data_IF_617383590110
#
_entry.id   IF_617383590110
#
_cell.length_a   1.000
_cell.length_b   1.000
_cell.length_c   1.000
_cell.angle_alpha   90.00
_cell.angle_beta   90.00
_cell.angle_gamma   90.00
#
_symmetry.space_group_name_H-M   'P 1'
#
loop_
_entity.id
_entity.type
_entity.pdbx_description
1 polymer ?
#
# COMPACT_ATOMS: atom_id res chain seq x y z
N UNK A 1 -19.85 49.42 -7.37
CA UNK A 1 -18.38 49.01 -7.01
C UNK A 1 -19.07 47.37 -6.74
N UNK A 2 -18.32 46.89 -8.08
CA UNK A 2 -19.30 45.55 -8.29
C UNK A 2 -17.54 44.31 -7.72
N UNK A 3 -17.67 43.49 -6.64
CA UNK A 3 -16.49 42.55 -6.62
C UNK A 3 -16.13 41.66 -7.86
N UNK A 4 -14.94 41.79 -8.18
CA UNK A 4 -14.22 41.39 -9.17
C UNK A 4 -14.00 40.47 -8.59
N UNK A 5 -14.40 39.00 -8.31
CA UNK A 5 -13.85 38.11 -8.04
C UNK A 5 -13.46 36.45 -9.13
N UNK A 6 -12.87 36.74 -9.97
CA UNK A 6 -12.16 36.07 -10.95
C UNK A 6 -11.70 34.41 -10.19
N UNK A 7 -12.27 33.60 -9.28
CA UNK A 7 -12.06 32.34 -9.02
C UNK A 7 -11.39 31.67 -10.04
N UNK A 8 -10.06 31.55 -10.07
CA UNK A 8 -9.12 30.85 -11.05
C UNK A 8 -9.49 29.17 -10.49
N UNK A 9 -10.01 28.42 -11.70
CA UNK A 9 -10.21 27.12 -11.08
C UNK A 9 -8.83 26.25 -10.55
N UNK A 10 -9.79 25.86 -9.37
CA UNK A 10 -7.91 24.77 -8.91
C UNK A 10 -7.67 24.08 -9.18
N UNK A 11 -6.55 24.00 -10.11
CA UNK A 11 -5.41 23.54 -11.46
C UNK A 11 -5.16 22.05 -9.74
N UNK A 12 -6.34 20.94 -9.99
CA UNK A 12 -5.92 19.35 -9.34
C UNK A 12 -4.34 19.47 -9.86
N UNK A 13 -3.66 19.59 -9.26
CA UNK A 13 -2.20 19.04 -9.28
C UNK A 13 -2.09 17.45 -9.98
N UNK A 14 -1.71 17.56 -11.31
CA UNK A 14 -1.45 15.99 -11.59
C UNK A 14 -0.54 14.73 -10.82
N UNK A 15 -1.28 13.89 -11.04
CA UNK A 15 -0.22 12.71 -10.27
C UNK A 15 1.60 12.51 -11.33
N UNK A 16 1.98 12.63 -10.32
CA UNK A 16 3.50 12.50 -11.01
C UNK A 16 3.56 11.49 -11.52
N UNK A 17 4.12 11.18 -12.66
CA UNK A 17 3.92 9.96 -13.67
C UNK A 17 4.88 8.74 -13.00
N UNK A 18 5.50 8.98 -11.52
CA UNK A 18 6.23 8.06 -10.90
C UNK A 18 5.05 7.37 -9.72
N UNK A 19 3.70 8.10 -10.02
CA UNK A 19 2.78 7.20 -9.31
C UNK A 19 1.87 7.01 -10.13
N UNK A 20 1.83 7.11 -11.25
CA UNK A 20 0.50 6.48 -12.60
C UNK A 20 1.30 4.81 -12.20
N UNK A 21 0.24 4.10 -11.64
CA UNK A 21 -0.09 2.65 -11.44
C UNK A 21 0.25 2.36 -12.98
N UNK A 22 1.78 1.26 -13.25
CA UNK A 22 1.85 1.07 -14.06
C UNK A 22 0.74 -0.20 -14.16
N UNK A 23 0.31 -0.43 -15.26
CA UNK A 23 -0.70 -1.35 -15.89
C UNK A 23 -0.64 -3.08 -15.19
N UNK A 24 -1.19 -3.11 -13.52
CA UNK A 24 -0.72 -4.31 -13.40
C UNK A 24 -1.66 -5.38 -14.04
N UNK A 25 -1.52 -6.09 -14.47
CA UNK A 25 -2.10 -7.52 -14.85
C UNK A 25 -3.00 -7.89 -13.92
N UNK A 26 -4.64 -7.44 -13.09
CA UNK A 26 -5.13 -8.44 -11.95
C UNK A 26 -5.31 -9.20 -12.31
N UNK A 27 -4.91 -10.51 -12.49
CA UNK A 27 -5.36 -11.86 -11.85
C UNK A 27 -5.79 -12.08 -10.75
N UNK A 28 -6.53 -13.04 -10.66
CA UNK A 28 -6.50 -14.05 -9.21
C UNK A 28 -6.17 -15.25 -9.37
N UNK A 29 -5.27 -15.74 -8.87
CA UNK A 29 -4.46 -17.27 -8.37
C UNK A 29 -4.70 -17.68 -7.56
N UNK A 30 -4.65 -19.15 -7.23
CA UNK A 30 -4.90 -19.78 -6.24
C UNK A 30 -3.70 -19.64 -5.31
N UNK A 31 -3.05 -20.13 -4.00
CA UNK A 31 -1.99 -20.31 -3.19
C UNK A 31 -1.28 -21.03 -4.15
N UNK A 32 -1.53 -22.27 -4.37
CA UNK A 32 -0.49 -23.56 -4.57
C UNK A 32 0.55 -22.71 -5.94
N UNK A 33 -0.85 -22.71 -6.69
CA UNK A 33 -0.85 -21.95 -8.41
C UNK A 33 0.26 -21.35 -8.39
N UNK A 34 0.42 -20.19 -7.02
CA UNK A 34 1.51 -18.78 -7.43
C UNK A 34 2.86 -19.59 -6.66
N UNK A 35 2.65 -20.64 -6.12
CA UNK A 35 3.74 -21.46 -5.95
C UNK A 35 4.56 -21.82 -6.70
N UNK A 36 4.26 -22.38 -7.74
CA UNK A 36 4.80 -23.16 -8.91
C UNK A 36 5.57 -21.50 -10.05
N UNK A 37 5.05 -20.50 -9.68
CA UNK A 37 5.47 -19.43 -10.45
C UNK A 37 6.78 -19.19 -10.45
N UNK A 38 7.75 -20.02 -10.77
CA UNK A 38 9.39 -19.54 -10.25
C UNK A 38 9.66 -17.93 -10.63
N UNK A 39 9.39 -17.83 -12.07
CA UNK A 39 9.70 -16.64 -13.19
C UNK A 39 9.08 -15.39 -12.26
N UNK A 40 8.86 -15.43 -11.22
CA UNK A 40 8.07 -14.16 -10.23
C UNK A 40 9.15 -13.48 -9.20
N UNK A 41 8.77 -12.32 -9.16
CA UNK A 41 9.00 -12.37 -7.18
C UNK A 41 7.94 -11.59 -6.60
N UNK A 42 8.13 -12.68 -5.36
CA UNK A 42 7.10 -12.63 -4.24
C UNK A 42 6.86 -11.39 -3.57
N UNK A 43 5.83 -10.80 -3.41
CA UNK A 43 6.02 -10.13 -2.43
C UNK A 43 4.25 -10.19 -1.58
N UNK A 44 4.71 -10.16 0.06
CA UNK A 44 3.74 -10.22 0.94
C UNK A 44 3.55 -9.10 1.33
N UNK A 45 2.48 -9.33 1.70
CA UNK A 45 1.74 -7.87 2.79
C UNK A 45 0.92 -8.22 3.72
N UNK A 46 1.00 -7.70 5.11
CA UNK A 46 0.02 -7.54 6.37
C UNK A 46 -0.86 -6.49 6.23
N UNK A 47 -1.98 -6.60 6.60
CA UNK A 47 -3.57 -6.25 6.73
C UNK A 47 -3.85 -5.93 8.44
N UNK A 48 -2.88 -5.46 9.26
CA UNK A 48 -3.03 -5.06 10.53
C UNK A 48 -4.71 -4.39 10.44
N UNK A 49 -5.32 -4.32 11.30
CA UNK A 49 -6.82 -4.01 12.09
C UNK A 49 -6.85 -4.38 12.88
N UNK A 50 -7.60 -3.45 13.70
CA UNK A 50 -8.52 -3.47 15.23
C UNK A 50 -10.02 -2.82 14.64
N UNK A 51 -11.10 -3.21 15.89
CA UNK A 51 -12.40 -2.51 15.34
C UNK A 51 -11.76 -1.35 16.47
N UNK A 52 -12.72 -0.28 16.06
CA UNK A 52 -12.83 1.20 16.30
C UNK A 52 -13.91 1.65 16.38
N UNK A 53 -14.49 2.13 17.47
CA UNK A 53 -15.68 2.41 17.39
C UNK A 53 -15.44 4.09 18.28
N UNK A 54 -15.54 5.03 17.14
CA UNK A 54 -15.43 6.34 17.22
C UNK A 54 -15.43 7.58 16.53
N UNK A 55 -15.67 8.83 17.37
CA UNK A 55 -16.24 10.03 16.11
C UNK A 55 -15.11 10.72 16.27
N UNK A 56 -15.07 11.43 15.31
CA UNK A 56 -13.76 12.53 14.65
C UNK A 56 -14.68 13.31 14.00
N UNK A 57 -14.02 14.75 13.81
CA UNK A 57 -14.41 15.96 13.13
C UNK A 57 -14.33 15.29 11.66
N UNK A 58 -14.25 14.52 11.29
CA UNK A 58 -14.31 13.91 10.03
C UNK A 58 -15.54 12.76 9.83
N UNK A 59 -16.01 12.17 10.86
CA UNK A 59 -17.42 11.25 11.19
C UNK A 59 -16.85 10.08 11.86
N UNK A 60 -17.69 9.00 11.82
CA UNK A 60 -17.88 8.00 12.50
C UNK A 60 -16.48 6.73 11.84
N UNK A 61 -15.50 6.38 12.72
CA UNK A 61 -14.88 5.58 12.08
C UNK A 61 -15.44 4.07 13.20
N UNK A 62 -14.97 2.90 12.28
CA UNK A 62 -15.30 1.57 12.73
C UNK A 62 -14.36 0.51 12.87
N UNK A 63 -12.83 0.72 12.26
CA UNK A 63 -11.92 0.32 12.53
C UNK A 63 -10.64 1.16 12.66
N UNK A 64 -9.63 0.55 12.73
CA UNK A 64 -8.23 1.19 12.68
C UNK A 64 -7.60 0.66 12.03
N UNK A 65 -7.09 0.96 10.75
CA UNK A 65 -5.94 -0.20 9.94
C UNK A 65 -5.19 0.52 10.00
N UNK A 66 -3.85 -0.03 10.06
CA UNK A 66 -2.10 0.15 9.89
C UNK A 66 -1.78 0.20 8.62
N UNK A 67 -1.08 1.53 7.80
CA UNK A 67 -0.43 1.29 6.99
C UNK A 67 0.76 2.42 6.97
N UNK A 68 1.54 2.31 6.25
CA UNK A 68 2.79 3.42 6.78
C UNK A 68 3.32 3.78 4.84
N UNK A 69 4.11 5.47 5.21
CA UNK A 69 4.90 5.88 4.41
C UNK A 69 5.78 5.27 4.01
N UNK A 70 6.57 5.11 2.45
CA UNK A 70 7.28 3.76 2.22
C UNK A 70 8.28 5.12 1.80
N UNK A 71 9.33 4.28 1.43
CA UNK A 71 10.49 5.36 1.29
C UNK A 71 10.24 6.58 -0.24
N UNK A 72 9.46 5.50 -1.42
CA UNK A 72 8.94 6.21 -2.79
C UNK A 72 8.18 7.41 -2.38
N UNK A 73 7.32 7.56 -1.00
CA UNK A 73 6.80 8.44 -0.54
C UNK A 73 5.06 7.93 -1.10
N UNK A 74 4.95 6.57 -0.86
CA UNK A 74 3.75 6.09 -1.17
C UNK A 74 3.01 4.85 -0.03
N UNK A 75 2.04 5.14 0.18
CA UNK A 75 1.07 4.41 0.92
C UNK A 75 1.39 2.91 0.86
N UNK A 76 1.53 2.51 1.81
CA UNK A 76 1.63 0.34 2.05
C UNK A 76 1.22 0.06 3.50
N UNK A 77 1.11 -1.65 2.53
CA UNK A 77 0.99 -2.35 4.17
C UNK A 77 2.73 -2.70 4.31
N UNK A 78 2.81 -3.15 5.77
CA UNK A 78 3.48 -3.68 6.49
C UNK A 78 4.16 -4.87 5.65
N UNK A 79 5.02 -5.27 5.07
CA UNK A 79 5.62 -5.92 4.37
C UNK A 79 7.08 -5.85 3.55
N UNK A 80 7.26 -7.11 2.60
CA UNK A 80 8.20 -6.76 1.46
C UNK A 80 8.33 -8.33 0.57
N UNK A 81 9.23 -7.86 -0.35
CA UNK A 81 9.97 -9.20 -1.83
C UNK A 81 10.35 -10.21 -0.47
N UNK A 82 9.83 -11.47 -1.08
CA UNK A 82 10.16 -12.63 -0.39
C UNK A 82 11.40 -13.12 -0.80
N UNK A 83 12.28 -13.73 -0.20
CA UNK A 83 13.60 -13.88 -1.36
C UNK A 83 13.86 -15.92 -2.30
N UNK A 84 14.60 -15.69 -2.81
CA UNK A 84 14.11 -17.11 -3.75
C UNK A 84 14.54 -18.07 -3.12
N UNK A 85 13.74 -19.27 -2.93
CA UNK A 85 13.74 -20.66 -2.35
C UNK A 85 13.06 -20.29 -0.75
N UNK A 86 12.81 -19.28 -0.14
CA UNK A 86 12.60 -18.54 1.25
C UNK A 86 10.89 -19.29 1.32
N UNK A 87 10.38 -19.75 2.61
CA UNK A 87 8.82 -20.03 2.21
C UNK A 87 8.69 -18.73 2.68
N UNK A 88 6.96 -18.33 2.36
CA UNK A 88 6.26 -17.39 2.31
C UNK A 88 6.13 -16.65 3.41
N UNK A 89 5.41 -17.43 4.14
CA UNK A 89 5.35 -16.99 5.98
C UNK A 89 6.73 -16.76 6.52
N UNK A 90 7.94 -17.00 6.39
CA UNK A 90 9.21 -17.05 7.23
C UNK A 90 9.65 -15.93 6.44
N UNK A 91 9.45 -15.73 5.15
CA UNK A 91 10.40 -14.18 4.63
C UNK A 91 9.24 -13.14 5.32
N UNK A 92 7.93 -13.51 5.20
CA UNK A 92 7.30 -12.21 5.59
C UNK A 92 7.36 -12.29 7.15
N UNK A 93 7.56 -12.87 8.21
CA UNK A 93 8.05 -12.93 9.08
C UNK A 93 9.41 -12.12 9.52
N UNK A 94 10.36 -12.36 8.60
CA UNK A 94 11.51 -11.29 8.66
C UNK A 94 11.55 -10.35 8.08
N UNK A 95 10.51 -10.13 6.96
CA UNK A 95 10.24 -8.68 6.69
C UNK A 95 9.54 -7.65 8.09
N UNK A 96 9.19 -8.29 8.54
CA UNK A 96 8.14 -7.96 9.79
C UNK A 96 9.39 -7.50 11.13
N UNK A 97 9.96 -8.59 10.96
CA UNK A 97 10.79 -8.25 12.51
C UNK A 97 12.19 -7.45 11.88
N UNK A 98 12.34 -7.29 10.80
CA UNK A 98 13.31 -6.14 10.38
C UNK A 98 13.10 -5.06 10.38
N UNK A 99 14.16 -3.78 11.59
CA UNK A 99 14.00 -2.55 11.54
C UNK A 99 13.72 -2.06 10.44
N UNK A 100 13.88 -2.96 9.09
CA UNK A 100 13.41 -2.44 7.61
C UNK A 100 12.08 -3.08 6.98
N UNK A 101 11.19 -2.81 7.58
CA UNK A 101 9.71 -3.32 6.87
C UNK A 101 9.41 -2.26 5.93
N UNK A 102 10.63 -1.45 5.34
CA UNK A 102 10.65 -0.60 4.27
C UNK A 102 11.33 -0.69 2.89
N UNK A 103 12.14 -1.74 2.72
CA UNK A 103 13.03 -2.47 1.79
C UNK A 103 12.44 -2.43 0.78
N UNK A 104 12.51 -1.89 -0.64
CA UNK A 104 12.58 -1.90 -1.95
C UNK A 104 13.94 -1.30 -2.62
#
# INVERSE_FOLDING_TARGET
>A
MTPDETLLPSVIPEVPKCLQIRSVTKGLISFTESQTLQQYRKAAHVFIWAPWEGQSIFGVYKAAVLMHVRFDGTFGFAGGIIDEGEDLLDGLHRELEGRNCMGF
#
